data_IF_242831870123
#
_entry.id   IF_242831870123
#
_cell.length_a   1.000
_cell.length_b   1.000
_cell.length_c   1.000
_cell.angle_alpha   90.00
_cell.angle_beta   90.00
_cell.angle_gamma   90.00
#
_symmetry.space_group_name_H-M   'P 1'
#
loop_
_entity.id
_entity.type
_entity.pdbx_description
1 polymer ?
#
# COMPACT_ATOMS: atom_id res chain seq x y z
N UNK A 1 18.39 -5.67 15.32
CA UNK A 1 18.15 -6.46 14.52
C UNK A 1 17.35 -6.41 13.08
N UNK A 2 16.67 -5.69 13.51
CA UNK A 2 16.27 -4.95 11.82
C UNK A 2 17.06 -4.79 10.93
N UNK A 3 18.10 -3.86 11.84
CA UNK A 3 18.84 -3.32 10.69
C UNK A 3 19.38 -4.46 9.82
N UNK A 4 19.86 -5.80 10.53
CA UNK A 4 20.90 -6.67 9.62
C UNK A 4 19.62 -7.14 8.91
N UNK A 5 18.76 -7.42 8.97
CA UNK A 5 17.41 -7.97 7.74
C UNK A 5 17.60 -7.02 7.13
N UNK A 6 17.61 -5.65 7.08
CA UNK A 6 17.57 -4.83 5.90
C UNK A 6 18.74 -4.88 4.98
N UNK A 7 20.22 -4.84 5.86
CA UNK A 7 21.17 -5.34 5.61
C UNK A 7 21.37 -6.51 4.20
N UNK A 8 20.73 -7.57 4.78
CA UNK A 8 20.73 -8.69 4.10
C UNK A 8 19.71 -8.07 2.31
N UNK A 9 18.81 -7.51 2.83
CA UNK A 9 17.69 -7.10 1.70
C UNK A 9 18.54 -6.12 0.54
N UNK A 10 19.03 -4.84 1.35
CA UNK A 10 20.22 -3.98 0.45
C UNK A 10 21.24 -4.44 -0.56
N UNK A 11 21.89 -5.69 -0.06
CA UNK A 11 22.81 -7.01 -0.90
C UNK A 11 22.05 -7.31 -1.52
N UNK A 12 20.86 -8.06 -1.70
CA UNK A 12 19.77 -8.46 -2.95
C UNK A 12 19.70 -7.87 -3.64
N UNK A 13 19.12 -6.15 -3.25
CA UNK A 13 18.58 -4.83 -3.95
C UNK A 13 20.33 -4.72 -4.96
N UNK A 14 21.10 -4.67 -4.97
CA UNK A 14 22.37 -4.44 -5.27
C UNK A 14 23.05 -5.79 -6.10
N UNK A 15 22.34 -6.97 -5.95
CA UNK A 15 22.27 -8.12 -6.92
C UNK A 15 23.78 -9.02 -6.41
N UNK A 16 23.94 -8.67 -5.35
CA UNK A 16 24.95 -10.02 -4.80
C UNK A 16 24.59 -11.27 -4.54
N UNK A 17 23.49 -11.75 -4.92
CA UNK A 17 23.11 -13.02 -4.51
C UNK A 17 21.71 -12.83 -5.34
N UNK A 18 21.07 -14.30 -5.96
CA UNK A 18 19.54 -14.14 -6.29
C UNK A 18 18.47 -14.70 -4.73
N UNK A 19 17.30 -14.91 -5.27
CA UNK A 19 16.19 -14.70 -4.65
C UNK A 19 16.36 -16.08 -3.67
N UNK A 20 16.74 -17.44 -4.57
CA UNK A 20 16.90 -18.56 -3.43
C UNK A 20 17.82 -18.29 -2.25
N UNK A 21 18.91 -17.45 -2.84
CA UNK A 21 19.98 -17.18 -1.69
C UNK A 21 19.65 -16.26 -0.70
N UNK A 22 18.48 -15.26 -0.75
CA UNK A 22 17.94 -14.44 -0.36
C UNK A 22 17.27 -15.50 0.89
N UNK A 23 16.19 -15.72 0.27
CA UNK A 23 15.26 -16.42 1.06
C UNK A 23 16.18 -17.87 2.38
N UNK A 24 16.92 -17.79 1.94
CA UNK A 24 17.77 -19.34 2.27
C UNK A 24 18.30 -18.60 3.59
N UNK A 25 19.20 -17.40 3.51
CA UNK A 25 20.06 -16.69 4.39
C UNK A 25 19.44 -16.11 5.21
N UNK A 26 17.65 -15.01 4.67
CA UNK A 26 17.02 -15.08 5.22
C UNK A 26 16.20 -15.82 6.72
N UNK A 27 16.24 -16.81 6.51
CA UNK A 27 15.75 -17.91 7.41
C UNK A 27 16.74 -18.70 8.16
N UNK A 28 18.08 -18.39 7.78
CA UNK A 28 18.92 -18.98 8.69
C UNK A 28 19.70 -18.27 9.42
N UNK A 29 19.61 -16.92 9.13
CA UNK A 29 19.78 -16.28 10.35
C UNK A 29 18.96 -15.48 11.58
N UNK A 30 17.60 -15.22 10.80
CA UNK A 30 16.44 -14.41 11.60
C UNK A 30 15.13 -16.09 11.40
N UNK A 31 15.30 -17.07 11.19
CA UNK A 31 13.88 -17.49 11.22
C UNK A 31 13.15 -17.27 9.67
N UNK A 32 11.76 -17.55 10.48
CA UNK A 32 10.20 -17.71 9.26
C UNK A 32 10.58 -16.14 9.34
N UNK A 33 10.16 -16.02 7.26
CA UNK A 33 9.86 -14.82 6.92
C UNK A 33 8.65 -14.56 7.41
N UNK A 34 8.70 -13.50 8.11
CA UNK A 34 7.03 -12.23 8.92
C UNK A 34 7.03 -11.35 8.45
N UNK A 35 6.56 -11.02 7.19
CA UNK A 35 6.86 -9.19 6.79
C UNK A 35 5.55 -8.87 7.78
N UNK A 36 4.47 -9.54 8.65
CA UNK A 36 3.41 -8.87 9.00
C UNK A 36 3.98 -8.24 10.27
N UNK A 37 4.66 -9.25 11.09
CA UNK A 37 5.65 -8.68 12.06
C UNK A 37 6.53 -7.86 11.89
N UNK A 38 7.72 -7.40 10.78
CA UNK A 38 8.25 -7.08 10.48
C UNK A 38 7.97 -5.36 10.33
N UNK A 39 6.56 -5.08 9.75
CA UNK A 39 6.01 -4.05 9.12
C UNK A 39 5.53 -3.38 10.37
N UNK A 40 4.72 -4.37 11.22
CA UNK A 40 4.26 -3.70 12.66
C UNK A 40 5.49 -3.19 13.13
N UNK A 41 6.56 -3.75 13.44
CA UNK A 41 7.77 -3.68 14.10
C UNK A 41 8.29 -2.29 13.59
N UNK A 42 8.79 -1.97 12.07
CA UNK A 42 8.50 -0.38 11.63
C UNK A 42 7.64 0.65 11.72
N UNK A 43 6.38 0.10 12.21
CA UNK A 43 5.87 1.48 12.40
C UNK A 43 5.75 1.83 13.68
N UNK A 44 6.05 1.17 14.96
CA UNK A 44 6.09 1.40 16.49
C UNK A 44 7.55 2.07 16.29
N UNK A 45 8.42 1.89 15.59
CA UNK A 45 10.11 2.26 15.40
C UNK A 45 9.95 3.69 14.39
N UNK A 46 9.37 3.78 13.85
CA UNK A 46 8.37 4.86 12.77
C UNK A 46 10.01 5.22 12.07
N UNK A 47 10.22 3.61 11.32
CA UNK A 47 11.63 3.26 10.16
C UNK A 47 11.04 3.42 8.83
N UNK A 48 10.97 4.39 8.02
CA UNK A 48 10.41 4.93 6.94
C UNK A 48 11.45 3.79 5.80
N UNK A 49 12.49 3.56 6.05
CA UNK A 49 13.33 2.92 5.11
C UNK A 49 13.51 1.26 5.65
N UNK A 50 12.95 0.64 6.63
CA UNK A 50 12.43 -0.35 6.63
C UNK A 50 10.55 -0.81 6.19
N UNK A 51 10.13 -0.38 6.39
CA UNK A 51 9.18 0.14 5.91
C UNK A 51 9.17 -0.46 4.21
N UNK A 52 10.07 0.31 3.48
CA UNK A 52 10.17 0.03 2.02
C UNK A 52 10.93 -1.03 1.96
N UNK A 53 11.99 -1.84 2.55
CA UNK A 53 12.86 -2.58 2.90
C UNK A 53 11.98 -4.15 2.43
N UNK A 54 10.87 -4.09 3.64
CA UNK A 54 9.89 -4.74 4.00
C UNK A 54 8.81 -5.12 2.83
N UNK A 55 8.46 -4.45 2.21
CA UNK A 55 7.41 -4.11 0.94
C UNK A 55 8.08 -4.53 0.27
N UNK A 56 9.52 -4.09 -0.51
CA UNK A 56 10.18 -4.55 -1.27
C UNK A 56 10.45 -6.18 -1.38
N UNK A 57 10.57 -6.56 -0.07
CA UNK A 57 11.04 -8.11 -0.09
C UNK A 57 9.91 -8.68 0.13
N UNK A 58 8.74 -8.51 0.30
CA UNK A 58 7.12 -8.63 0.19
C UNK A 58 6.74 -9.33 -1.17
N UNK A 59 7.12 -8.30 -2.46
CA UNK A 59 6.76 -8.20 -3.80
C UNK A 59 7.62 -9.27 -4.10
N UNK A 60 8.94 -9.66 -3.68
CA UNK A 60 10.30 -10.44 -4.50
C UNK A 60 9.71 -11.70 -4.33
N UNK A 61 9.53 -11.71 -2.80
CA UNK A 61 8.82 -13.16 -2.33
C UNK A 61 7.84 -13.48 -3.07
N UNK A 62 6.65 -12.44 -3.43
CA UNK A 62 5.20 -13.40 -3.39
C UNK A 62 5.06 -13.46 -2.05
N UNK A 63 4.58 -12.72 -1.13
CA UNK A 63 4.61 -13.02 0.28
C UNK A 63 2.68 -12.45 -0.50
N UNK A 64 1.98 -13.37 -0.67
CA UNK A 64 0.50 -13.61 -0.90
C UNK A 64 -0.31 -14.60 -1.39
N UNK A 65 -1.27 -14.95 -0.77
CA UNK A 65 -1.61 -16.78 -1.38
C UNK A 65 -2.66 -16.90 -1.97
N UNK A 66 -2.26 -17.18 -3.27
CA UNK A 66 -3.78 -17.38 -3.61
C UNK A 66 -4.81 -18.41 -3.43
N UNK A 67 -6.47 -17.61 -3.19
CA UNK A 67 -7.33 -17.93 -3.34
C UNK A 67 -8.67 -17.68 -4.01
N UNK A 68 -8.78 -18.46 -4.37
CA UNK A 68 -10.35 -18.40 -5.78
C UNK A 68 -9.82 -17.72 -7.00
N UNK A 69 -8.62 -18.09 -7.52
CA UNK A 69 -7.88 -17.36 -8.73
C UNK A 69 -7.33 -15.25 -8.53
N UNK A 70 -7.64 -15.51 -6.90
CA UNK A 70 -7.01 -14.26 -6.80
C UNK A 70 -6.19 -13.82 -5.56
N UNK A 71 -5.30 -12.97 -5.45
CA UNK A 71 -4.40 -12.54 -4.90
C UNK A 71 -4.88 -11.82 -3.37
N UNK A 72 -4.55 -12.65 -2.23
CA UNK A 72 -4.89 -12.05 -1.07
C UNK A 72 -3.00 -11.93 -0.54
N UNK A 73 -3.22 -10.29 0.16
CA UNK A 73 -2.05 -10.03 1.18
C UNK A 73 -2.26 -10.07 2.22
N UNK A 74 -1.43 -10.69 3.04
CA UNK A 74 -2.03 -11.47 4.61
C UNK A 74 -1.84 -10.89 5.53
N UNK A 75 -1.36 -9.75 5.35
CA UNK A 75 -1.73 -8.35 6.39
C UNK A 75 -2.22 -7.21 5.84
N UNK A 76 -3.47 -7.59 4.89
CA UNK A 76 -3.94 -6.04 4.24
C UNK A 76 -4.45 -5.13 5.75
N UNK A 77 -4.29 -5.52 6.99
CA UNK A 77 -5.13 -4.67 7.77
C UNK A 77 -4.08 -3.60 8.02
N UNK A 78 -2.25 -4.28 8.38
CA UNK A 78 -1.08 -3.29 8.52
C UNK A 78 -1.53 -2.22 7.10
N UNK A 79 -1.38 -2.55 5.75
CA UNK A 79 -1.37 -1.65 4.68
C UNK A 79 -2.64 -0.51 4.88
N UNK A 80 -3.59 -1.20 5.72
CA UNK A 80 -5.04 -0.04 6.12
C UNK A 80 -4.39 0.95 7.01
N UNK A 81 -3.65 0.23 8.21
CA UNK A 81 -3.27 1.66 9.20
C UNK A 81 -2.15 2.15 8.63
N UNK A 82 -1.29 1.58 8.24
CA UNK A 82 0.16 2.39 7.93
C UNK A 82 -0.32 3.20 6.45
N UNK A 83 -0.90 3.14 5.54
CA UNK A 83 -1.52 4.55 4.66
C UNK A 83 -2.00 5.73 5.39
N UNK A 84 -2.37 6.10 6.64
CA UNK A 84 -3.23 6.91 7.69
C UNK A 84 -1.97 7.34 8.50
N UNK A 85 -0.49 6.85 8.73
CA UNK A 85 0.31 7.46 9.09
C UNK A 85 1.22 8.24 8.42
N UNK A 86 1.07 10.02 8.72
CA UNK A 86 1.68 11.23 7.82
C UNK A 86 3.28 10.86 7.72
N UNK A 87 4.17 10.19 9.09
CA UNK A 87 5.50 10.15 9.34
C UNK A 87 6.37 9.85 8.41
N UNK A 88 5.51 8.75 6.76
CA UNK A 88 6.47 8.93 6.18
C UNK A 88 5.77 8.91 4.82
N UNK A 89 6.71 8.77 3.84
CA UNK A 89 6.65 8.99 2.17
C UNK A 89 6.36 7.61 1.47
N UNK A 90 5.80 6.94 1.93
CA UNK A 90 5.10 6.20 1.23
C UNK A 90 3.50 5.49 0.80
N UNK A 91 2.78 6.71 1.36
CA UNK A 91 1.66 6.83 0.89
C UNK A 91 1.30 6.31 -0.70
N UNK A 92 1.71 6.89 -1.71
CA UNK A 92 1.10 6.27 -3.08
C UNK A 92 1.78 4.78 -3.35
N UNK A 93 2.54 4.33 -2.69
CA UNK A 93 2.81 2.92 -3.04
C UNK A 93 2.35 2.00 -2.26
N UNK A 94 1.80 2.63 -1.04
CA UNK A 94 0.30 1.75 -0.23
C UNK A 94 -0.95 1.80 -1.20
N UNK A 95 -1.05 3.19 -1.47
CA UNK A 95 -2.73 3.20 -2.30
C UNK A 95 -2.53 2.17 -3.71
N UNK A 96 -0.70 2.56 -4.45
CA UNK A 96 -0.80 0.86 -5.11
C UNK A 96 -1.02 -0.33 -4.82
N UNK A 97 -0.93 -0.85 -3.74
CA UNK A 97 -0.70 -2.27 -3.22
C UNK A 97 -2.41 -2.56 -2.68
N UNK A 98 -2.95 -1.39 -2.21
CA UNK A 98 -4.01 -1.54 -1.47
C UNK A 98 -5.18 -1.52 -2.91
N UNK A 99 -4.85 -0.65 -4.23
CA UNK A 99 -5.82 -1.21 -5.55
C UNK A 99 -5.54 -2.01 -6.24
N UNK A 100 -4.44 -3.08 -6.03
CA UNK A 100 -4.30 -4.33 -6.31
C UNK A 100 -4.87 -5.56 -5.77
N UNK A 101 -4.70 -5.23 -4.33
CA UNK A 101 -5.39 -6.71 -3.59
C UNK A 101 -7.30 -6.24 -2.93
N UNK A 102 -7.55 -4.88 -3.50
CA UNK A 102 -9.04 -4.60 -3.44
C UNK A 102 -9.58 -5.13 -2.52
N UNK A 103 -9.21 -5.31 -1.23
CA UNK A 103 -9.58 -6.15 -0.09
C UNK A 103 -10.82 -4.87 0.29
N UNK A 104 -11.97 -5.29 -0.06
CA UNK A 104 -12.82 -4.16 0.93
C UNK A 104 -12.97 -3.86 2.06
N UNK A 105 -12.41 -3.97 3.09
CA UNK A 105 -11.35 -3.16 4.74
C UNK A 105 -10.81 -2.25 3.73
N UNK A 106 -10.36 -2.12 3.02
CA UNK A 106 -9.36 -1.00 2.37
C UNK A 106 -10.21 0.43 2.56
N UNK A 107 -11.38 0.20 2.07
CA UNK A 107 -12.38 1.21 1.21
C UNK A 107 -12.35 2.48 2.74
N UNK A 108 -12.21 2.16 3.99
CA UNK A 108 -12.31 3.70 4.32
C UNK A 108 -11.19 4.12 4.92
N UNK A 109 -9.64 3.51 4.57
CA UNK A 109 -8.20 3.66 4.80
C UNK A 109 -8.26 4.90 3.16
N UNK A 110 -8.50 4.08 1.81
CA UNK A 110 -8.45 5.06 0.85
C UNK A 110 -9.30 6.57 0.78
N UNK A 111 -10.19 5.91 1.29
CA UNK A 111 -11.42 7.26 1.26
C UNK A 111 -10.57 8.76 2.58
N UNK A 112 -10.10 8.05 3.49
CA UNK A 112 -9.24 9.01 4.19
C UNK A 112 -7.89 9.81 3.79
N UNK A 113 -7.43 8.96 3.02
CA UNK A 113 -6.18 9.47 2.56
C UNK A 113 -6.46 10.37 1.55
N UNK A 114 -7.24 10.09 0.64
CA UNK A 114 -7.91 10.78 -0.48
C UNK A 114 -8.07 12.59 -0.27
N UNK A 115 -8.56 12.47 1.28
CA UNK A 115 -8.86 13.92 1.46
C UNK A 115 -7.35 14.52 2.53
N UNK A 116 -6.37 13.76 2.31
CA UNK A 116 -4.70 14.03 3.35
C UNK A 116 -4.64 15.52 2.81
N UNK A 117 -3.78 16.22 3.62
CA UNK A 117 -2.73 17.18 2.96
C UNK A 117 -1.61 16.90 3.45
N UNK A 118 -0.90 16.44 2.61
CA UNK A 118 0.68 16.28 3.68
C UNK A 118 1.83 17.08 2.97
N UNK A 119 2.73 17.43 4.13
CA UNK A 119 3.60 18.90 3.89
C UNK A 119 4.39 18.29 2.02
N UNK A 120 4.70 16.98 2.07
CA UNK A 120 5.28 16.65 1.34
C UNK A 120 5.27 16.34 -0.41
N UNK A 121 3.49 16.84 -0.47
CA UNK A 121 3.01 16.71 -1.49
C UNK A 121 2.49 17.69 -1.74
N UNK A 122 3.00 19.17 -1.16
CA UNK A 122 2.29 20.53 -1.51
C UNK A 122 2.66 21.11 -2.97
N UNK A 123 3.43 20.58 -3.49
CA UNK A 123 4.09 20.61 -4.72
C UNK A 123 3.37 19.80 -5.34
N UNK A 124 2.39 18.79 -5.03
CA UNK A 124 1.63 17.80 -6.19
C UNK A 124 0.44 18.53 -6.89
N UNK A 125 0.68 19.34 -7.51
CA UNK A 125 -0.78 19.96 -8.29
C UNK A 125 -1.76 18.92 -9.21
N UNK A 126 -1.21 17.63 -9.40
CA UNK A 126 -1.96 17.00 -9.55
C UNK A 126 -2.43 16.04 -8.84
N UNK A 127 -2.38 15.97 -7.83
CA UNK A 127 -3.32 15.59 -6.57
C UNK A 127 -3.43 13.69 -6.71
N UNK A 128 -1.76 13.06 -7.28
CA UNK A 128 -1.92 11.94 -7.55
C UNK A 128 -2.02 11.03 -6.87
N UNK A 129 -2.01 11.44 -5.10
CA UNK A 129 -1.93 9.97 -4.45
C UNK A 129 -3.88 9.76 -4.31
N UNK A 130 -4.57 11.30 -4.25
CA UNK A 130 -6.05 10.98 -3.95
C UNK A 130 -6.47 10.28 -5.10
N UNK A 131 -6.14 10.50 -6.74
CA UNK A 131 -6.25 10.26 -7.52
C UNK A 131 -6.26 8.68 -7.34
N UNK A 132 -5.04 7.88 -7.06
CA UNK A 132 -4.55 6.97 -6.93
C UNK A 132 -5.99 5.85 -6.08
N UNK A 133 -6.00 6.55 -4.61
CA UNK A 133 -6.94 6.23 -3.69
C UNK A 133 -8.24 6.15 -4.31
N UNK A 134 -9.35 7.01 -5.20
CA UNK A 134 -10.39 7.30 -6.03
C UNK A 134 -10.21 6.47 -6.80
N UNK A 135 -8.80 5.64 -8.02
CA UNK A 135 -8.60 4.55 -8.84
C UNK A 135 -9.18 2.75 -7.70
N UNK A 136 -8.31 2.93 -6.42
CA UNK A 136 -8.29 1.94 -5.84
C UNK A 136 -10.31 1.62 -5.26
N UNK A 137 -10.99 2.75 -4.74
CA UNK A 137 -12.00 2.87 -4.45
C UNK A 137 -13.09 2.02 -5.44
N UNK A 138 -12.53 2.61 -6.94
CA UNK A 138 -13.18 2.09 -7.97
C UNK A 138 -13.31 0.70 -8.07
N UNK A 139 -12.10 0.08 -8.11
CA UNK A 139 -11.48 -1.21 -8.04
C UNK A 139 -11.97 -2.34 -7.43
N UNK A 140 -12.14 -1.68 -5.95
CA UNK A 140 -13.18 -2.32 -5.22
C UNK A 140 -14.35 -2.43 -5.60
N UNK A 141 -15.12 -1.54 -6.17
CA UNK A 141 -16.53 -1.71 -6.36
C UNK A 141 -17.73 -1.87 -5.34
N UNK A 142 -17.90 -2.10 -3.76
CA UNK A 142 -18.47 -2.30 -3.24
C UNK A 142 -19.17 -0.98 -2.83
N UNK A 143 -20.61 -1.90 -2.15
CA UNK A 143 -21.34 -0.28 -2.07
C UNK A 143 -20.70 0.43 -1.07
N UNK A 144 -20.07 0.17 -0.52
CA UNK A 144 -19.36 1.43 0.46
C UNK A 144 -18.27 2.13 -0.58
N UNK A 145 -17.72 1.52 -1.08
CA UNK A 145 -16.74 2.35 -2.00
C UNK A 145 -17.18 2.82 -2.66
N UNK A 146 -18.42 2.74 -3.43
CA UNK A 146 -19.35 3.57 -4.61
C UNK A 146 -19.72 4.73 -3.90
N UNK A 147 -20.30 4.60 -2.40
CA UNK A 147 -20.90 5.61 -1.19
C UNK A 147 -19.41 6.49 -1.31
N UNK A 148 -18.71 6.54 -1.25
CA UNK A 148 -17.68 7.37 -0.88
C UNK A 148 -16.67 8.02 -2.01
N UNK A 149 -17.49 7.41 -3.20
CA UNK A 149 -17.17 8.11 -4.35
C UNK A 149 -18.33 9.11 -4.98
N UNK A 150 -19.57 8.53 -4.52
CA UNK A 150 -20.55 9.47 -4.61
C UNK A 150 -20.00 10.72 -3.83
N UNK A 151 -19.59 11.18 -2.38
CA UNK A 151 -18.95 11.99 -1.58
C UNK A 151 -18.01 12.73 -2.46
N UNK A 152 -16.94 12.23 -2.93
CA UNK A 152 -15.67 12.88 -3.66
C UNK A 152 -16.06 13.17 -4.55
N UNK A 153 -17.13 12.69 -5.16
CA UNK A 153 -18.01 13.41 -6.86
C UNK A 153 -18.52 14.68 -6.39
N UNK A 154 -18.65 15.27 -4.93
CA UNK A 154 -18.78 16.82 -4.74
C UNK A 154 -17.73 17.15 -3.92
N UNK A 155 -16.62 16.88 -4.00
CA UNK A 155 -15.74 18.01 -3.91
C UNK A 155 -14.84 18.94 -4.33
N UNK A 156 -14.81 20.37 -4.02
CA UNK A 156 -14.15 21.82 -4.23
C UNK A 156 -13.15 20.85 -5.42
N UNK A 157 -12.30 20.08 -4.80
CA UNK A 157 -11.10 19.65 -6.05
C UNK A 157 -11.46 19.18 -6.70
N UNK A 158 -11.51 19.60 -8.03
CA UNK A 158 -11.55 19.48 -9.10
C UNK A 158 -10.99 18.24 -9.46
N UNK A 159 -9.59 17.85 -9.64
CA UNK A 159 -8.90 16.55 -9.87
C UNK A 159 -9.81 15.51 -8.89
N UNK A 160 -10.18 15.62 -7.45
CA UNK A 160 -10.87 14.60 -7.20
C UNK A 160 -12.29 14.43 -7.25
N UNK A 161 -12.98 15.35 -8.01
CA UNK A 161 -14.02 15.77 -8.25
C UNK A 161 -14.57 14.50 -9.76
N UNK A 162 -14.26 15.32 -10.52
CA UNK A 162 -13.71 14.65 -12.00
C UNK A 162 -13.14 13.12 -11.94
N UNK A 163 -12.23 12.70 -11.03
CA UNK A 163 -11.77 10.91 -11.08
C UNK A 163 -12.96 10.31 -10.27
N UNK A 164 -13.55 10.89 -9.55
CA UNK A 164 -14.37 9.98 -8.61
C UNK A 164 -15.89 10.18 -9.93
N UNK A 165 -16.22 10.88 -10.26
CA UNK A 165 -17.06 11.05 -11.42
C UNK A 165 -16.82 10.00 -12.22
N UNK A 166 -15.73 10.06 -12.93
CA UNK A 166 -15.09 8.82 -14.14
C UNK A 166 -15.25 7.78 -13.15
N UNK A 167 -14.77 7.06 -12.40
CA UNK A 167 -14.96 5.64 -11.79
C UNK A 167 -16.49 5.50 -11.28
N UNK A 168 -17.56 6.18 -10.90
CA UNK A 168 -18.86 6.28 -11.02
C UNK A 168 -19.32 5.62 -11.84
N UNK A 169 -19.12 6.68 -13.14
CA UNK A 169 -19.76 6.30 -14.88
C UNK A 169 -19.11 4.43 -15.16
N UNK A 170 -18.23 3.74 -14.56
CA UNK A 170 -17.51 2.70 -15.15
C UNK A 170 -19.03 1.72 -14.53
N UNK A 171 -19.03 2.14 -13.48
CA UNK A 171 -19.91 1.24 -12.51
C UNK A 171 -21.46 1.37 -12.72
N UNK A 172 -22.08 2.59 -13.11
CA UNK A 172 -23.05 2.74 -14.31
C UNK A 172 -24.04 1.80 -15.21
N UNK A 173 -23.09 1.08 -15.81
CA UNK A 173 -23.88 0.18 -16.65
C UNK A 173 -23.84 -0.84 -16.44
#
# INVERSE_FOLDING_TARGET
MQSKKIELIDAFMVKEFDKEILVQRYTDFFGKIDICHDLELSMVEKDANAIDSFLYLAAVIKYEYEYEYEYEYECIHILNELILLQWHYKHEDLARLLQRYKDPSSVDALYQVSNFELEYLDFDDSYALAVKCIWGLGDIGTSEALDKLKVLSTSDNEVIKENAINQLKIHSK
#
